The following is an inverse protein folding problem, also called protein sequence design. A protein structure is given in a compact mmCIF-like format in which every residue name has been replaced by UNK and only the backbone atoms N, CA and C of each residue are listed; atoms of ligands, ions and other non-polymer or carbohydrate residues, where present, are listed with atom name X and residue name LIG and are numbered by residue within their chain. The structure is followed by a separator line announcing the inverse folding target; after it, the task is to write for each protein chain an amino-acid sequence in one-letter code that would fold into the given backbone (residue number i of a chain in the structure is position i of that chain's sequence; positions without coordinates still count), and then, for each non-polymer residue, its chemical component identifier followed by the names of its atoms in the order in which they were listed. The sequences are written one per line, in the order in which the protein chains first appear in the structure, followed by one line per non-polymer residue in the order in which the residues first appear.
data_IF_718239976231
#
_entry.id   IF_718239976231
#
_cell.length_a   1.000
_cell.length_b   1.000
_cell.length_c   1.000
_cell.angle_alpha   90.00
_cell.angle_beta   90.00
_cell.angle_gamma   90.00
#
_symmetry.space_group_name_H-M   'P 1'
#
loop_
_entity.id
_entity.type
_entity.pdbx_description
1 polymer ?
#
# COMPACT_ATOMS: atom_id res chain seq x y z
N UNK A 1 -4.88 5.13 3.93
CA UNK A 1 -4.81 4.64 5.01
C UNK A 1 -3.25 3.82 4.32
N UNK A 2 -2.78 2.71 5.34
CA UNK A 2 -1.65 2.34 5.00
C UNK A 2 -0.19 2.79 5.47
N UNK A 3 0.70 3.45 5.02
CA UNK A 3 1.73 3.89 5.55
C UNK A 3 1.71 5.01 6.47
N UNK A 4 0.99 5.57 6.26
CA UNK A 4 0.94 6.73 8.02
C UNK A 4 -0.01 5.80 9.35
N UNK A 5 -0.39 4.94 8.91
CA UNK A 5 -0.90 3.99 10.08
C UNK A 5 0.69 3.46 11.03
N UNK A 6 1.47 2.99 10.30
CA UNK A 6 3.02 2.60 10.42
C UNK A 6 3.77 3.22 10.88
N UNK A 7 3.77 4.41 11.13
CA UNK A 7 5.01 5.38 11.21
C UNK A 7 4.28 6.75 11.78
N UNK A 8 2.77 7.33 11.73
CA UNK A 8 2.40 8.63 12.51
C UNK A 8 2.13 7.70 13.60
N UNK A 9 1.99 8.80 14.99
CA UNK A 9 1.53 8.41 16.61
C UNK A 9 -0.44 8.27 15.77
N UNK A 10 -0.76 7.77 16.69
CA UNK A 10 -0.65 6.38 17.77
C UNK A 10 -0.13 5.43 16.39
N UNK A 11 1.38 4.53 16.65
CA UNK A 11 1.52 3.96 15.33
C UNK A 11 1.03 2.29 15.43
N UNK A 12 0.45 1.73 14.40
CA UNK A 12 -0.14 0.65 14.32
C UNK A 12 0.64 -0.21 13.88
N UNK A 13 0.76 -1.56 15.21
CA UNK A 13 1.37 -2.82 14.85
C UNK A 13 0.81 -4.11 15.04
N UNK A 14 -0.49 -3.91 14.95
CA UNK A 14 -1.37 -5.16 14.65
C UNK A 14 -1.55 -5.38 12.65
N UNK A 15 -1.19 -6.17 12.23
CA UNK A 15 -1.84 -5.69 10.82
C UNK A 15 -2.98 -6.27 10.50
N UNK A 16 -3.72 -7.19 11.42
CA UNK A 16 -5.17 -7.80 11.71
C UNK A 16 -6.09 -6.26 11.97
N UNK A 17 -5.74 -5.54 12.50
CA UNK A 17 -6.45 -3.99 12.94
C UNK A 17 -6.68 -3.32 11.73
N UNK A 18 -5.20 -2.77 10.55
CA UNK A 18 -5.41 -2.45 9.55
C UNK A 18 -6.35 -3.08 8.97
N UNK A 19 -5.99 -4.53 8.57
CA UNK A 19 -6.89 -5.59 7.60
C UNK A 19 -8.13 -5.47 8.07
N UNK A 20 -8.99 -5.48 9.46
CA UNK A 20 -10.48 -5.38 9.65
C UNK A 20 -10.83 -3.89 9.37
N UNK A 21 -9.83 -2.54 9.35
CA UNK A 21 -11.02 -1.52 8.89
C UNK A 21 -10.59 -1.13 7.62
N UNK A 22 -9.75 -1.84 6.64
CA UNK A 22 -10.12 -1.82 5.08
C UNK A 22 -11.15 -3.06 5.12
N UNK A 23 -11.76 -3.78 5.46
CA UNK A 23 -12.97 -4.54 5.66
C UNK A 23 -14.08 -3.45 5.68
N UNK A 24 -13.94 -3.13 6.72
CA UNK A 24 -14.95 -2.36 7.24
C UNK A 24 -15.60 -1.14 6.02
N UNK A 25 -14.27 -0.72 5.61
CA UNK A 25 -14.62 0.33 4.14
C UNK A 25 -14.85 -0.54 2.80
N UNK A 26 -14.72 -1.13 3.03
CA UNK A 26 -14.72 -1.94 1.84
C UNK A 26 -16.31 -2.41 1.86
N UNK A 27 -16.37 -2.64 2.74
CA UNK A 27 -17.91 -3.29 3.14
C UNK A 27 -18.84 -1.63 2.92
N UNK A 28 -18.78 -0.90 3.72
CA UNK A 28 -19.80 0.79 3.46
C UNK A 28 -19.66 0.90 2.37
N UNK A 29 -18.59 0.93 1.59
CA UNK A 29 -18.29 1.41 0.20
C UNK A 29 -19.50 0.44 -1.06
N UNK A 30 -19.37 -0.76 -0.90
CA UNK A 30 -20.21 -1.88 -1.24
C UNK A 30 -21.87 -1.73 -1.23
N UNK A 31 -22.25 -0.94 0.00
CA UNK A 31 -23.44 -1.05 0.72
C UNK A 31 -24.20 -0.05 -0.01
N UNK A 32 -22.89 1.11 -0.32
CA UNK A 32 -23.43 2.22 -1.04
C UNK A 32 -23.75 2.37 -2.72
N UNK A 33 -23.04 0.88 -3.11
CA UNK A 33 -23.36 0.31 -4.38
C UNK A 33 -21.83 0.95 -5.23
N UNK A 34 -20.87 1.70 -4.57
CA UNK A 34 -19.58 1.58 -5.43
C UNK A 34 -19.04 0.44 -4.95
N UNK A 35 -17.87 0.48 -6.37
CA UNK A 35 -16.91 -0.42 -6.80
C UNK A 35 -16.04 0.14 -5.86
N UNK A 36 -15.12 -1.16 -5.14
CA UNK A 36 -13.65 -0.84 -4.65
C UNK A 36 -12.77 -1.15 -4.74
N UNK A 37 -11.79 -0.47 -5.45
CA UNK A 37 -10.14 -1.00 -5.61
C UNK A 37 -9.90 -0.78 -4.85
N UNK A 38 -8.67 -1.95 -3.73
CA UNK A 38 -7.77 -1.15 -3.00
C UNK A 38 -6.18 -1.10 -3.75
N UNK A 39 -5.10 -0.58 -2.99
CA UNK A 39 -3.71 -0.47 -3.01
C UNK A 39 -2.71 -1.54 -1.37
N UNK A 40 -1.71 -1.72 -2.73
CA UNK A 40 -1.20 -2.80 -1.62
C UNK A 40 0.09 -1.11 -0.85
N UNK A 41 0.47 -1.60 0.48
CA UNK A 41 1.02 0.13 0.84
C UNK A 41 2.63 0.19 0.54
N UNK A 42 2.83 1.09 0.37
CA UNK A 42 3.88 0.84 -0.87
C UNK A 42 5.32 1.11 -0.02
N UNK A 43 6.76 0.18 -0.21
CA UNK A 43 7.82 0.64 0.42
C UNK A 43 8.01 2.20 0.90
N UNK A 44 8.88 2.20 2.53
CA UNK A 44 9.33 3.45 2.83
C UNK A 44 10.78 2.91 3.15
N UNK A 45 11.84 2.21 3.45
CA UNK A 45 12.85 1.99 3.77
C UNK A 45 13.33 3.37 3.01
N UNK A 46 14.09 4.15 4.48
CA UNK A 46 14.61 5.43 3.98
C UNK A 46 13.92 6.24 4.46
N UNK A 47 12.75 6.30 4.65
CA UNK A 47 12.09 7.53 5.21
C UNK A 47 12.38 7.52 7.27
N UNK A 48 12.53 8.39 7.50
CA UNK A 48 13.25 8.74 8.87
C UNK A 48 12.45 8.41 10.05
N UNK A 49 11.76 7.62 9.65
CA UNK A 49 10.62 7.15 10.83
C UNK A 49 10.47 5.67 10.64
N UNK A 50 11.22 4.83 9.30
CA UNK A 50 11.04 3.46 8.46
C UNK A 50 11.84 2.50 9.93
N UNK A 51 11.07 1.63 10.54
CA UNK A 51 11.42 0.70 10.87
C UNK A 51 11.03 -0.83 10.86
N UNK A 52 12.38 -1.87 10.67
CA UNK A 52 12.17 -3.26 10.13
C UNK A 52 10.69 -3.72 11.02
N UNK A 53 10.06 -3.60 12.03
CA UNK A 53 8.81 -3.77 13.01
C UNK A 53 7.67 -3.20 11.76
N UNK A 54 7.79 -2.08 11.44
CA UNK A 54 6.52 -1.41 10.59
C UNK A 54 6.75 -2.09 9.27
N UNK A 55 8.05 -2.24 8.76
CA UNK A 55 8.02 -3.25 7.32
C UNK A 55 7.54 -4.50 7.42
N UNK A 56 7.84 -5.63 8.58
CA UNK A 56 6.74 -6.52 8.81
C UNK A 56 5.56 -6.04 8.75
N UNK A 57 4.51 -5.29 9.40
CA UNK A 57 3.60 -5.49 9.44
C UNK A 57 2.77 -5.04 7.84
N UNK A 58 3.85 -3.51 7.36
CA UNK A 58 3.30 -3.83 5.81
C UNK A 58 3.22 -4.79 4.73
N UNK A 59 4.24 -5.68 4.79
CA UNK A 59 3.88 -7.15 4.34
C UNK A 59 3.37 -7.86 4.76
N UNK A 60 2.43 -8.08 6.01
CA UNK A 60 1.72 -8.93 6.21
C UNK A 60 0.57 -8.24 6.04
N UNK A 61 0.15 -7.19 6.30
CA UNK A 61 -1.03 -6.12 5.50
C UNK A 61 -1.28 -6.78 4.04
N UNK A 62 -0.50 -6.25 3.03
CA UNK A 62 0.00 -6.28 1.99
C UNK A 62 -0.57 -7.76 1.50
N UNK A 63 0.32 -8.77 2.21
CA UNK A 63 0.03 -9.95 1.40
C UNK A 63 -1.67 -10.31 1.84
N UNK A 64 -2.50 -10.13 2.81
CA UNK A 64 -3.65 -9.90 3.56
C UNK A 64 -4.55 -9.00 2.43
N UNK A 65 -4.17 -8.36 1.64
CA UNK A 65 -4.87 -7.58 0.64
C UNK A 65 -4.72 -7.79 -0.97
N UNK A 66 -3.85 -8.50 -1.11
CA UNK A 66 -3.15 -9.40 -2.27
C UNK A 66 -4.17 -11.00 -2.43
N UNK A 67 -4.71 -11.64 -0.86
CA UNK A 67 -5.47 -13.03 -1.16
C UNK A 67 -6.41 -12.53 -0.21
N UNK A 68 -6.81 -11.48 0.64
CA UNK A 68 -7.71 -11.92 1.51
C UNK A 68 -9.13 -11.53 0.63
N UNK A 69 -9.22 -11.13 -0.66
CA UNK A 69 -10.69 -11.06 -1.14
C UNK A 69 -11.18 -9.50 -0.45
N UNK A 70 -10.44 -8.94 0.18
CA UNK A 70 -10.99 -7.42 1.22
C UNK A 70 -12.14 -6.55 -0.04
N UNK A 71 -11.40 -6.18 -1.03
CA UNK A 71 -11.56 -5.35 -2.24
C UNK A 71 -12.38 -6.12 -3.61
N UNK A 72 -12.62 -5.57 -4.30
CA UNK A 72 -12.98 -5.93 -6.10
C UNK A 72 -11.95 -6.38 -7.29
N UNK A 73 -11.15 -5.15 -6.70
CA UNK A 73 -9.82 -5.81 -7.31
C UNK A 73 -8.67 -5.15 -6.43
N UNK A 74 -6.97 -4.98 -6.42
CA UNK A 74 -6.22 -4.88 -5.88
C UNK A 74 -5.22 -4.11 -6.75
N UNK A 75 -4.76 -3.04 -6.66
CA UNK A 75 -3.54 -2.53 -7.81
C UNK A 75 -2.39 -2.57 -6.78
N UNK A 76 -1.17 -3.79 -6.96
CA UNK A 76 -0.13 -3.56 -6.46
C UNK A 76 0.91 -3.14 -6.96
N UNK A 77 0.71 -1.73 -5.84
CA UNK A 77 1.54 -0.56 -6.07
C UNK A 77 3.20 -1.12 -5.33
N UNK A 78 3.03 -1.90 -4.63
CA UNK A 78 3.99 -2.46 -3.69
C UNK A 78 5.06 -2.83 -4.76
N UNK A 79 4.68 -3.74 -5.72
CA UNK A 79 5.40 -4.91 -6.43
C UNK A 79 5.73 -3.45 -7.72
N UNK A 80 4.84 -2.43 -8.24
CA UNK A 80 5.24 -1.51 -9.35
C UNK A 80 6.19 -0.31 -8.51
N UNK A 81 7.06 -0.10 -7.22
CA UNK A 81 7.65 0.74 -6.68
C UNK A 81 8.65 0.17 -6.02
N UNK A 82 8.54 -1.13 -5.65
CA UNK A 82 9.91 -1.50 -4.74
C UNK A 82 11.49 -1.87 -5.53
N UNK A 83 12.10 -1.64 -5.81
CA UNK A 83 13.19 -2.31 -5.58
C UNK A 83 13.45 -3.64 -5.30
N UNK A 84 13.90 -4.29 -6.75
CA UNK A 84 13.61 -5.87 -6.63
C UNK A 84 15.06 -6.41 -6.16
N UNK A 85 15.98 -5.54 -5.55
CA UNK A 85 17.11 -6.03 -4.91
C UNK A 85 16.82 -5.65 -3.77
N UNK A 86 16.29 -4.67 -3.28
CA UNK A 86 15.27 -4.10 -1.49
C UNK A 86 14.08 -4.19 -1.69
N UNK A 87 13.55 -4.67 -1.83
CA UNK A 87 12.09 -4.42 -1.70
C UNK A 87 11.00 -3.89 -0.67
N UNK A 88 12.50 -3.94 0.77
CA UNK A 88 11.40 -2.61 1.39
C UNK A 88 11.59 -1.15 1.59
N UNK A 89 12.25 -0.64 -0.01
CA UNK A 89 12.79 0.45 -0.17
C UNK A 89 12.01 0.91 -1.84
N UNK A 90 11.58 1.63 -1.72
CA UNK A 90 11.29 2.11 -3.26
C UNK A 90 12.93 2.28 -4.10
N UNK A 91 12.88 1.82 -5.51
CA UNK A 91 13.35 1.93 -7.09
C UNK A 91 14.24 3.27 -6.48
N UNK A 92 15.09 4.00 -6.55
CA UNK A 92 15.62 5.40 -6.62
C UNK A 92 15.34 6.09 -8.00
N UNK A 93 14.68 5.47 -8.78
CA UNK A 93 14.16 6.08 -9.95
C UNK A 93 12.36 6.49 -10.07
N UNK A 94 12.15 5.74 -8.61
CA UNK A 94 10.58 6.00 -8.35
C UNK A 94 10.63 7.13 -7.37
N UNK A 95 11.92 7.08 -6.93
CA UNK A 95 11.73 7.90 -5.20
C UNK A 95 11.96 9.39 -5.51
N UNK A 96 10.88 10.10 -4.97
CA UNK A 96 11.17 11.84 -4.66
C UNK A 96 12.43 12.33 -4.14
N UNK A 97 13.22 11.20 -3.73
CA UNK A 97 14.71 11.65 -2.72
C UNK A 97 14.38 11.54 -1.20
N UNK A 98 13.08 11.39 -0.97
CA UNK A 98 12.71 11.18 0.77
C UNK A 98 12.34 9.61 1.50
N UNK A 99 12.60 8.92 0.40
CA UNK A 99 12.51 7.44 0.95
C UNK A 99 10.87 6.87 1.61
N UNK A 100 9.89 8.10 1.33
CA UNK A 100 8.39 8.00 1.13
C UNK A 100 7.38 8.03 -0.45
N UNK A 101 7.65 9.28 -0.89
CA UNK A 101 6.98 9.78 -1.15
C UNK A 101 7.77 9.38 -3.18
N UNK A 102 6.60 8.48 -3.83
CA UNK A 102 6.78 8.77 -5.05
C UNK A 102 7.34 9.74 -5.69
N UNK A 103 8.43 9.75 -6.68
CA UNK A 103 9.12 10.81 -8.40
C UNK A 103 7.97 10.82 -8.99
N UNK A 104 8.10 11.87 -10.05
CA UNK A 104 7.33 11.49 -11.58
C UNK A 104 6.96 10.49 -12.02
N UNK A 105 8.21 9.94 -12.14
CA UNK A 105 8.30 8.50 -12.58
C UNK A 105 7.98 7.18 -12.09
N UNK A 106 8.03 7.54 -10.54
CA UNK A 106 7.04 6.56 -9.30
C UNK A 106 5.26 6.66 -9.30
N UNK A 107 4.99 7.99 -10.22
CA UNK A 107 3.87 8.38 -9.94
C UNK A 107 3.18 7.80 -11.19
N UNK A 108 4.00 8.12 -12.18
CA UNK A 108 3.55 7.35 -13.70
C UNK A 108 3.66 5.62 -13.67
N UNK A 109 4.25 4.95 -12.85
CA UNK A 109 4.30 3.35 -12.61
C UNK A 109 3.32 3.26 -11.80
N UNK A 110 2.53 3.53 -10.46
CA UNK A 110 1.39 3.73 -9.71
C UNK A 110 0.08 4.11 -10.91
N UNK A 111 0.37 4.53 -11.30
CA UNK A 111 -0.73 4.81 -12.52
C UNK A 111 -1.17 3.40 -13.70
N UNK A 112 -0.25 3.01 -14.56
CA UNK A 112 0.26 1.82 -15.21
C UNK A 112 -0.20 0.16 -14.13
N UNK A 113 0.05 0.68 -12.77
CA UNK A 113 -0.49 -0.45 -12.14
C UNK A 113 -1.96 -0.74 -11.79
N UNK A 114 -2.55 0.49 -12.35
CA UNK A 114 -4.17 0.19 -12.34
C UNK A 114 -4.59 -0.25 -13.33
N UNK A 115 -5.32 -1.57 -13.54
CA UNK A 115 -6.03 -1.86 -14.55
C UNK A 115 -7.60 -1.43 -15.09
N UNK A 116 -7.71 -0.58 -16.19
CA UNK A 116 -8.93 0.21 -16.32
C UNK A 116 -10.03 -0.32 -16.34
N UNK A 117 -9.76 -2.22 -16.52
CA UNK A 117 -11.03 -2.66 -16.63
C UNK A 117 -12.18 -3.03 -14.96
N UNK A 118 -10.67 -2.34 -13.91
CA UNK A 118 -11.12 -2.54 -12.63
C UNK A 118 -12.19 -0.80 -12.15
N UNK A 119 -11.62 -0.15 -13.39
CA UNK A 119 -12.85 1.53 -12.63
C UNK A 119 -14.02 1.31 -13.29
N UNK A 120 -14.62 0.02 -14.05
CA UNK A 120 -15.62 0.48 -14.35
C UNK A 120 -16.79 -0.07 -14.06
#
# INVERSE_FOLDING_TARGET
LGVNDLHHLPVERDPARMVAAYRQLALRARSAGLRVVGATITPFEGWTRWTPEADAVRRQVNESLRTGRIFDAVADFDAALRDPGRPSRLLPAYDSGDGLHPGTEGHSAIAAAVDPRHLR
#
